data_IF_153948056783
#
_entry.id   IF_153948056783
#
_cell.length_a   1.000
_cell.length_b   1.000
_cell.length_c   1.000
_cell.angle_alpha   90.00
_cell.angle_beta   90.00
_cell.angle_gamma   90.00
#
_symmetry.space_group_name_H-M   'P 1'
#
loop_
_entity.id
_entity.type
_entity.pdbx_description
1 polymer ?
#
# COMPACT_ATOMS: atom_id res chain seq x y z
N UNK A 1 14.40 10.15 20.81
CA UNK A 1 14.18 8.72 20.89
C UNK A 1 14.88 7.96 20.43
N UNK A 2 15.06 6.80 21.28
CA UNK A 2 16.04 5.16 20.48
C UNK A 2 15.94 5.09 19.54
N UNK A 3 16.94 4.78 18.64
CA UNK A 3 16.49 4.23 17.25
C UNK A 3 15.90 2.66 16.99
N UNK A 4 15.84 2.13 18.59
CA UNK A 4 14.94 0.94 18.47
C UNK A 4 13.10 1.00 18.70
N UNK A 5 12.73 2.57 19.88
CA UNK A 5 11.35 2.73 19.87
C UNK A 5 11.36 3.45 18.46
N UNK A 6 11.86 4.02 17.49
CA UNK A 6 11.72 5.05 16.32
C UNK A 6 11.24 3.47 15.45
N UNK A 7 12.11 2.45 15.18
CA UNK A 7 12.26 1.05 14.40
C UNK A 7 10.39 0.78 14.86
N UNK A 8 10.44 0.80 16.23
CA UNK A 8 9.08 -0.09 16.68
C UNK A 8 7.87 0.76 15.92
N UNK A 9 7.69 2.29 16.51
CA UNK A 9 7.25 2.88 15.65
C UNK A 9 6.89 3.03 14.21
N UNK A 10 8.12 3.24 13.57
CA UNK A 10 7.90 2.97 11.98
C UNK A 10 7.15 1.77 11.74
N UNK A 11 7.35 0.23 12.28
CA UNK A 11 6.54 -1.06 12.10
C UNK A 11 5.16 -0.81 12.26
N UNK A 12 4.67 -0.41 13.27
CA UNK A 12 3.03 -0.50 13.80
C UNK A 12 2.43 0.56 12.99
N UNK A 13 2.70 1.83 12.33
CA UNK A 13 2.44 2.40 12.04
C UNK A 13 2.18 1.67 10.52
N UNK A 14 3.16 0.99 9.94
CA UNK A 14 3.49 0.22 8.46
C UNK A 14 2.06 -0.48 8.44
N UNK A 15 2.25 -1.71 9.54
CA UNK A 15 1.34 -2.48 9.82
C UNK A 15 -0.21 -2.05 10.24
N UNK A 16 -0.48 -0.50 11.23
CA UNK A 16 -1.68 -0.45 10.74
C UNK A 16 -1.77 0.21 8.96
N UNK A 17 -1.16 0.67 8.55
CA UNK A 17 -1.34 1.12 6.69
C UNK A 17 -1.41 0.09 6.10
N UNK A 18 -0.95 -1.07 6.33
CA UNK A 18 -1.73 -2.18 5.71
C UNK A 18 -2.83 -3.00 5.78
N UNK A 19 -3.06 -3.13 7.36
CA UNK A 19 -4.35 -3.38 7.35
C UNK A 19 -5.41 -2.57 7.15
N UNK A 20 -5.75 -1.46 7.07
CA UNK A 20 -5.84 -0.22 7.10
C UNK A 20 -6.49 -0.22 5.43
N UNK A 21 -5.95 -0.30 4.62
CA UNK A 21 -5.21 -0.51 2.76
C UNK A 21 -5.96 -1.78 2.60
N UNK A 22 -6.40 -2.47 3.09
CA UNK A 22 -6.60 -4.15 3.45
C UNK A 22 -8.16 -3.72 3.04
N UNK A 23 -8.80 -3.36 4.38
CA UNK A 23 -10.10 -3.48 4.38
C UNK A 23 -10.80 -2.31 3.68
N UNK A 24 -9.67 -1.05 2.87
CA UNK A 24 -10.58 0.17 2.26
C UNK A 24 -10.27 -1.29 0.80
N UNK A 25 -9.60 -1.76 0.32
CA UNK A 25 -9.61 -2.62 -0.68
C UNK A 25 -10.87 -3.43 -0.96
N UNK A 26 -11.04 -4.27 0.35
CA UNK A 26 -12.66 -4.76 0.56
C UNK A 26 -13.50 -4.33 0.58
N UNK A 27 -13.45 -2.69 0.99
CA UNK A 27 -14.68 -1.78 0.66
C UNK A 27 -14.63 -1.65 -1.11
N UNK A 28 -13.44 -1.54 -1.88
CA UNK A 28 -13.37 -1.46 -3.48
C UNK A 28 -14.14 -2.80 -4.05
N UNK A 29 -13.79 -3.94 -3.48
CA UNK A 29 -14.68 -4.85 -3.73
C UNK A 29 -16.25 -5.14 -3.68
N UNK A 30 -16.75 -4.31 -2.70
CA UNK A 30 -17.78 -4.51 -2.66
C UNK A 30 -18.58 -3.44 -3.02
N UNK A 31 -18.13 -2.63 -3.84
CA UNK A 31 -18.35 -1.27 -4.70
C UNK A 31 -18.63 0.05 -3.34
N UNK A 32 -18.17 0.01 -2.48
CA UNK A 32 -18.10 0.83 -1.47
C UNK A 32 -17.32 1.32 -0.87
N UNK A 33 -16.95 2.59 -0.59
CA UNK A 33 -16.07 3.41 -0.11
C UNK A 33 -15.89 3.82 1.19
N UNK A 34 -15.08 3.43 2.04
CA UNK A 34 -14.78 3.29 3.29
C UNK A 34 -13.72 4.74 4.01
N UNK A 35 -14.64 5.69 4.01
CA UNK A 35 -13.98 6.68 4.27
C UNK A 35 -12.94 6.42 5.61
N UNK A 36 -13.46 6.07 6.90
CA UNK A 36 -12.55 5.87 7.89
C UNK A 36 -11.11 4.85 7.45
N UNK A 37 -11.21 3.89 7.26
CA UNK A 37 -10.40 2.72 6.23
C UNK A 37 -9.28 3.59 5.72
N UNK A 38 -10.02 4.16 4.39
CA UNK A 38 -9.09 5.13 3.17
C UNK A 38 -8.24 5.61 4.01
N UNK A 39 -8.69 6.88 4.89
CA UNK A 39 -8.38 7.68 5.22
C UNK A 39 -6.84 7.44 6.35
N UNK A 40 -7.10 6.09 6.98
CA UNK A 40 -6.14 5.97 7.96
C UNK A 40 -4.83 4.95 6.93
N UNK A 41 -5.17 4.39 5.83
CA UNK A 41 -4.22 3.79 5.01
C UNK A 41 -3.41 4.95 4.11
N UNK A 42 -4.01 5.98 3.62
CA UNK A 42 -3.11 6.91 3.16
C UNK A 42 -2.74 7.57 4.06
N UNK A 43 -2.76 8.05 5.41
CA UNK A 43 -1.92 8.59 5.80
C UNK A 43 -0.73 8.37 6.49
N UNK A 44 -1.29 6.70 7.50
CA UNK A 44 -0.16 6.08 7.76
C UNK A 44 0.56 5.77 7.25
N UNK A 45 0.23 5.41 5.50
CA UNK A 45 0.94 5.03 4.41
C UNK A 45 2.34 6.07 4.30
N UNK A 46 1.93 7.56 4.10
CA UNK A 46 2.27 8.98 4.23
C UNK A 46 3.70 8.84 5.38
N UNK A 47 3.20 8.50 6.49
CA UNK A 47 4.23 8.45 7.45
C UNK A 47 4.87 7.51 7.88
N UNK A 48 4.53 6.31 7.13
CA UNK A 48 5.51 5.42 7.04
C UNK A 48 6.45 5.89 5.94
N UNK A 49 6.24 6.00 4.93
CA UNK A 49 7.10 6.49 3.70
C UNK A 49 8.15 7.38 4.56
N UNK A 50 8.18 8.38 4.88
CA UNK A 50 8.56 9.54 5.48
C UNK A 50 9.32 8.93 6.47
N UNK A 51 9.23 8.41 7.54
CA UNK A 51 9.72 7.80 8.65
C UNK A 51 10.74 6.60 8.32
N UNK A 52 10.54 6.14 6.74
CA UNK A 52 11.51 5.00 6.26
C UNK A 52 12.73 5.77 5.64
N UNK A 53 12.49 7.42 5.23
CA UNK A 53 13.49 7.98 4.86
C UNK A 53 14.41 8.38 5.98
N UNK A 54 13.90 8.73 7.31
CA UNK A 54 14.93 8.89 8.23
C UNK A 54 15.83 8.07 8.64
N UNK A 55 15.35 6.72 8.46
CA UNK A 55 16.61 6.01 8.74
C UNK A 55 18.03 5.93 8.39
N UNK A 56 19.13 6.15 9.09
CA UNK A 56 20.35 6.23 8.52
C UNK A 56 20.87 5.40 7.37
N UNK A 57 20.24 5.25 6.77
CA UNK A 57 20.56 4.01 5.55
C UNK A 57 21.11 4.53 4.35
N UNK A 58 22.43 3.88 3.27
CA UNK A 58 22.96 4.57 1.37
C UNK A 58 21.04 4.51 1.38
N UNK A 59 20.88 5.17 -0.30
CA UNK A 59 20.15 4.60 -0.68
C UNK A 59 19.69 3.60 -0.82
N UNK A 60 19.00 2.73 -0.66
CA UNK A 60 18.87 1.26 -0.46
C UNK A 60 17.40 1.37 -1.43
N UNK A 61 16.96 -0.23 -2.20
CA UNK A 61 16.00 -0.50 -2.82
C UNK A 61 14.80 -0.05 -2.20
N UNK A 62 14.19 -0.22 -0.90
CA UNK A 62 13.31 0.37 -0.22
C UNK A 62 13.19 1.77 -0.33
N UNK A 63 14.04 2.63 -0.36
CA UNK A 63 13.77 3.99 -0.44
C UNK A 63 13.31 4.46 -1.76
N UNK A 64 13.80 4.05 -2.69
CA UNK A 64 13.14 3.77 -4.15
C UNK A 64 11.65 3.06 -3.89
N UNK A 65 11.49 2.41 -3.32
CA UNK A 65 10.01 1.81 -3.36
C UNK A 65 9.16 2.74 -2.54
N UNK A 66 9.87 3.45 -1.74
CA UNK A 66 8.89 4.58 -0.70
C UNK A 66 8.62 5.45 -2.01
N UNK A 67 9.69 6.72 -2.37
CA UNK A 67 9.66 7.31 -3.29
C UNK A 67 8.36 6.81 -4.75
N UNK A 68 8.20 5.90 -5.08
CA UNK A 68 7.13 5.08 -6.20
C UNK A 68 6.21 5.21 -5.30
N UNK A 69 6.11 4.67 -4.11
CA UNK A 69 4.77 4.43 -3.07
C UNK A 69 4.49 6.58 -2.96
N UNK A 70 4.56 7.51 -2.47
CA UNK A 70 4.46 8.38 -2.33
C UNK A 70 3.88 8.87 -3.86
N UNK A 71 4.35 8.77 -4.97
CA UNK A 71 3.99 8.97 -6.07
C UNK A 71 2.60 8.70 -6.78
N UNK A 72 2.49 7.31 -6.38
CA UNK A 72 1.26 6.67 -6.55
C UNK A 72 0.16 7.04 -5.43
N UNK A 73 0.71 7.08 -4.22
CA UNK A 73 -0.13 7.52 -2.99
C UNK A 73 -0.83 8.84 -3.36
N UNK A 74 -0.28 9.92 -4.17
CA UNK A 74 0.11 11.52 -4.54
C UNK A 74 -1.35 11.39 -5.26
N UNK A 75 -1.30 10.78 -6.63
CA UNK A 75 -2.44 10.68 -7.45
C UNK A 75 -3.76 9.56 -6.93
N UNK A 76 -3.86 9.03 -5.78
CA UNK A 76 -4.90 8.30 -5.13
C UNK A 76 -5.76 9.38 -4.96
N UNK A 77 -4.88 10.23 -3.49
CA UNK A 77 -5.11 11.20 -3.07
C UNK A 77 -6.01 12.94 -3.82
N UNK A 78 -5.00 12.98 -5.17
CA UNK A 78 -5.86 13.98 -6.00
C UNK A 78 -6.78 13.19 -6.77
N UNK A 79 -7.35 11.89 -6.84
CA UNK A 79 -8.43 11.07 -8.06
C UNK A 79 -9.60 11.12 -6.96
N UNK A 80 -9.28 10.53 -5.57
CA UNK A 80 -10.58 11.09 -4.58
C UNK A 80 -10.87 12.28 -3.75
N UNK A 81 -9.96 13.16 -3.66
CA UNK A 81 -10.27 14.73 -3.20
C UNK A 81 -10.66 15.53 -3.78
N UNK A 82 -9.61 16.08 -5.24
CA UNK A 82 -9.69 16.93 -6.42
C UNK A 82 -10.60 16.78 -7.05
N UNK A 83 -10.27 15.12 -7.47
CA UNK A 83 -11.56 14.74 -9.02
C UNK A 83 -13.02 14.18 -8.35
N UNK A 84 -12.64 14.17 -6.72
CA UNK A 84 -13.96 13.20 -6.48
C UNK A 84 -14.65 11.96 -7.34
N UNK A 85 -13.35 11.11 -7.72
CA UNK A 85 -13.53 9.83 -8.07
C UNK A 85 -14.23 9.89 -9.85
N UNK A 86 -14.34 11.14 -10.42
CA UNK A 86 -15.06 11.51 -11.57
C UNK A 86 -14.74 10.81 -12.77
N UNK A 87 -15.61 10.26 -13.61
CA UNK A 87 -14.60 9.62 -14.20
C UNK A 87 -13.56 8.49 -14.23
N UNK A 88 -12.45 8.71 -15.65
CA UNK A 88 -11.45 7.97 -15.35
C UNK A 88 -10.76 8.09 -14.15
N UNK A 89 -11.29 9.14 -12.62
CA UNK A 89 -10.12 9.28 -11.79
C UNK A 89 -10.40 8.21 -10.75
N UNK A 90 -11.90 7.23 -10.80
CA UNK A 90 -12.15 6.53 -10.30
C UNK A 90 -11.03 5.31 -10.18
N UNK A 91 -10.94 5.07 -11.99
CA UNK A 91 -9.94 3.77 -11.86
C UNK A 91 -8.00 4.65 -11.56
N UNK A 92 -7.83 5.72 -11.81
CA UNK A 92 -6.88 5.95 -11.32
C UNK A 92 -6.41 5.75 -9.68
N UNK A 93 -7.85 6.37 -8.68
CA UNK A 93 -7.53 5.75 -7.39
C UNK A 93 -7.35 4.33 -7.04
N UNK A 94 -7.84 3.41 -7.61
CA UNK A 94 -8.56 2.25 -7.28
C UNK A 94 -7.00 1.61 -7.61
N UNK A 95 -6.30 1.85 -9.35
CA UNK A 95 -4.83 1.49 -9.28
C UNK A 95 -4.10 1.78 -8.37
N UNK A 96 -3.66 3.59 -8.14
CA UNK A 96 -3.23 3.96 -7.18
C UNK A 96 -3.01 3.36 -6.16
N UNK A 97 -4.14 3.40 -5.52
CA UNK A 97 -4.57 2.38 -4.19
C UNK A 97 -3.70 1.23 -3.77
N UNK A 98 -4.10 0.36 -4.61
CA UNK A 98 -3.91 -0.93 -5.13
C UNK A 98 -2.25 -1.03 -5.26
N UNK A 99 -1.50 -0.22 -6.22
CA UNK A 99 0.10 -0.52 -6.13
C UNK A 99 0.84 0.01 -5.10
N UNK A 100 0.28 1.09 -4.15
CA UNK A 100 0.69 1.72 -2.93
C UNK A 100 0.58 0.79 -1.50
N UNK A 101 -0.80 -0.44 -1.70
CA UNK A 101 -0.47 -1.35 -0.67
C UNK A 101 0.02 -2.23 -1.22
N UNK A 102 0.61 -2.34 -2.59
CA UNK A 102 1.04 -3.53 -2.91
C UNK A 102 2.49 -3.48 -2.39
N UNK A 103 3.29 -2.21 -2.69
CA UNK A 103 4.40 -1.61 -2.44
C UNK A 103 4.56 -1.70 -0.56
N UNK A 104 3.96 -1.38 0.28
CA UNK A 104 4.21 -1.62 1.68
C UNK A 104 3.68 -2.99 2.17
N UNK A 105 3.17 -4.14 1.25
CA UNK A 105 3.09 -5.59 1.38
C UNK A 105 4.52 -5.86 1.02
N UNK A 106 5.23 -5.61 -0.63
CA UNK A 106 6.33 -5.87 -0.82
C UNK A 106 7.58 -5.82 -0.16
N UNK A 107 7.59 -4.57 0.62
CA UNK A 107 8.58 -4.10 1.82
C UNK A 107 8.55 -4.78 3.10
N UNK A 108 7.28 -4.82 3.68
CA UNK A 108 7.18 -6.06 4.26
C UNK A 108 7.62 -7.51 4.41
N UNK A 109 7.57 -8.15 2.89
CA UNK A 109 8.08 -9.66 2.99
C UNK A 109 9.42 -9.36 2.69
N UNK A 110 10.29 -8.33 2.15
CA UNK A 110 11.37 -7.68 2.25
C UNK A 110 11.74 -7.80 3.47
N UNK A 111 11.58 -7.31 4.36
CA UNK A 111 11.42 -6.55 6.08
C UNK A 111 11.71 -8.84 6.52
N UNK A 112 10.72 -9.22 6.21
CA UNK A 112 10.78 -10.82 6.84
C UNK A 112 11.77 -11.69 6.76
N UNK A 113 11.60 -11.58 5.70
CA UNK A 113 13.03 -12.41 4.70
C UNK A 113 14.50 -11.74 5.10
N UNK A 114 14.36 -10.47 5.81
CA UNK A 114 15.53 -9.87 6.65
C UNK A 114 16.06 -10.03 7.91
N UNK A 115 14.50 -10.25 8.99
CA UNK A 115 14.81 -9.97 10.21
C UNK A 115 14.31 -11.17 11.14
N UNK A 116 13.25 -12.04 10.40
CA UNK A 116 12.73 -13.29 11.18
C UNK A 116 13.88 -14.05 10.45
N UNK A 117 14.48 -15.58 11.26
CA UNK A 117 15.49 -16.52 11.50
C UNK A 117 15.32 -17.25 10.38
N UNK A 118 13.66 -18.05 10.52
CA UNK A 118 13.08 -18.79 9.60
C UNK A 118 13.34 -18.48 8.30
N UNK A 119 12.64 -17.46 7.62
CA UNK A 119 12.67 -16.83 6.42
C UNK A 119 14.00 -16.32 5.95
N UNK A 120 15.27 -15.67 7.24
CA UNK A 120 16.31 -15.61 6.34
C UNK A 120 17.11 -16.45 6.25
N UNK A 121 17.21 -17.53 6.96
CA UNK A 121 17.91 -19.00 6.40
C UNK A 121 17.68 -19.73 5.25
N UNK A 122 16.20 -19.41 4.72
CA UNK A 122 15.76 -19.66 3.33
C UNK A 122 16.07 -18.91 1.88
N UNK A 123 16.53 -17.61 2.77
CA UNK A 123 16.94 -16.38 1.53
C UNK A 123 17.89 -15.65 1.96
N UNK A 124 19.45 -15.72 2.34
CA UNK A 124 19.86 -15.28 3.41
C UNK A 124 20.56 -14.20 2.35
N UNK A 125 20.65 -13.90 1.24
CA UNK A 125 20.66 -12.73 0.44
C UNK A 125 19.11 -11.99 -0.89
N UNK A 126 18.57 -12.55 -0.56
CA UNK A 126 17.27 -12.38 -1.16
C UNK A 126 17.26 -12.53 -2.86
N UNK A 127 18.06 -13.01 -3.18
CA UNK A 127 18.28 -13.78 -4.68
C UNK A 127 18.19 -15.16 -4.37
N UNK A 128 17.98 -15.82 -3.87
CA UNK A 128 17.30 -17.25 -3.99
C UNK A 128 15.55 -17.27 -4.13
N UNK A 129 15.69 -18.81 -4.68
CA UNK A 129 14.57 -18.85 -5.12
C UNK A 129 13.14 -18.33 -4.25
N UNK A 130 13.07 -18.91 -2.75
CA UNK A 130 11.89 -18.94 -2.03
C UNK A 130 11.60 -17.19 -2.07
N UNK A 131 12.28 -16.31 -2.05
CA UNK A 131 12.24 -15.13 -2.12
C UNK A 131 11.41 -14.50 -3.19
N UNK A 132 12.09 -15.35 -4.35
CA UNK A 132 11.42 -14.79 -5.55
C UNK A 132 9.89 -15.29 -5.53
N UNK A 133 9.81 -16.63 -5.24
CA UNK A 133 8.37 -16.87 -5.22
C UNK A 133 7.51 -16.30 -4.35
N UNK A 134 7.60 -15.69 -3.49
CA UNK A 134 7.23 -15.15 -2.13
C UNK A 134 6.89 -13.78 -2.75
N UNK A 135 7.51 -12.88 -3.39
CA UNK A 135 7.06 -11.75 -4.15
C UNK A 135 6.44 -11.98 -5.81
N UNK A 136 6.59 -13.35 -6.20
CA UNK A 136 6.00 -13.25 -7.10
C UNK A 136 4.39 -14.21 -7.13
N UNK A 137 3.99 -14.59 -5.95
CA UNK A 137 2.41 -14.76 -5.32
C UNK A 137 2.23 -13.63 -5.04
N UNK A 138 2.79 -12.53 -4.24
CA UNK A 138 2.20 -11.36 -3.60
C UNK A 138 2.04 -10.58 -4.98
N UNK A 139 2.73 -10.46 -5.84
CA UNK A 139 2.56 -9.94 -7.51
C UNK A 139 1.37 -9.96 -7.78
N UNK A 140 1.07 -12.04 -8.29
CA UNK A 140 -0.13 -12.29 -8.89
C UNK A 140 -1.55 -12.07 -7.96
N UNK A 141 -1.52 -12.35 -6.34
CA UNK A 141 -2.42 -11.50 -5.95
C UNK A 141 -2.70 -10.02 -6.35
N UNK A 142 -1.77 -8.94 -5.99
CA UNK A 142 -2.11 -8.05 -6.43
C UNK A 142 -2.53 -7.58 -7.36
N UNK A 143 -2.34 -8.28 -8.34
CA UNK A 143 -2.88 -8.30 -9.81
C UNK A 143 -3.92 -8.06 -9.74
N UNK A 144 -4.83 -9.59 -9.50
CA UNK A 144 -6.09 -9.90 -9.44
C UNK A 144 -7.00 -9.11 -8.27
N UNK A 145 -6.10 -8.74 -7.42
CA UNK A 145 -6.94 -7.60 -6.38
C UNK A 145 -7.25 -6.80 -7.04
N UNK A 146 -5.96 -5.94 -7.83
CA UNK A 146 -6.49 -4.82 -8.60
C UNK A 146 -7.12 -4.86 -9.77
N UNK A 147 -7.24 -6.16 -10.64
CA UNK A 147 -8.52 -6.23 -11.73
C UNK A 147 -10.05 -6.37 -11.24
N UNK A 148 -10.35 -7.06 -9.61
CA UNK A 148 -11.48 -7.47 -9.13
C UNK A 148 -11.79 -5.94 -8.76
N UNK A 149 -11.19 -5.06 -8.15
CA UNK A 149 -11.30 -3.84 -7.66
C UNK A 149 -11.89 -2.35 -8.72
N UNK A 150 -10.76 -2.69 -9.96
CA UNK A 150 -11.38 -1.77 -10.98
C UNK A 150 -12.75 -2.14 -11.17
N UNK A 151 -13.04 -3.50 -11.41
CA UNK A 151 -14.65 -4.07 -12.10
C UNK A 151 -15.40 -4.02 -11.43
N UNK A 152 -15.06 -3.94 -10.43
CA UNK A 152 -16.33 -3.97 -9.42
C UNK A 152 -16.75 -2.47 -8.41
N UNK A 153 -16.00 -1.59 -8.21
CA UNK A 153 -15.75 -0.55 -8.04
C UNK A 153 -16.49 0.30 -8.70
N UNK A 154 -17.79 0.24 -8.90
CA UNK A 154 -18.39 1.03 -9.63
C UNK A 154 -19.31 1.77 -8.22
N UNK A 155 -19.00 3.01 -7.88
CA UNK A 155 -19.99 3.93 -7.88
C UNK A 155 -20.89 4.58 -7.93
N UNK A 156 -22.46 3.97 -7.55
CA UNK A 156 -23.69 4.64 -8.44
C UNK A 156 -23.58 6.18 -7.61
N UNK A 157 -23.19 7.35 -8.88
CA UNK A 157 -23.19 8.56 -8.74
C UNK A 157 -24.67 8.66 -8.52
N UNK A 158 -25.32 8.86 -7.63
CA UNK A 158 -26.77 9.09 -6.60
C UNK A 158 -26.73 10.39 -8.00
N UNK A 159 -27.39 11.32 -8.44
CA UNK A 159 -27.99 11.85 -9.29
C UNK A 159 -28.36 13.12 -7.90
N UNK A 160 -27.72 14.17 -8.26
CA UNK A 160 -28.57 15.39 -7.36
C UNK A 160 -29.97 15.33 -7.64
N UNK A 161 -30.77 15.23 -6.42
CA UNK A 161 -32.41 14.76 -5.80
C UNK A 161 -32.69 16.46 -6.74
N UNK A 162 -33.15 16.51 -8.38
CA UNK A 162 -33.37 18.12 -8.54
C UNK A 162 -34.88 18.48 -7.26
N UNK A 163 -34.16 19.36 -6.81
CA UNK A 163 -35.13 20.11 -6.37
C UNK A 163 -35.85 21.14 -6.88
#
# INVERSE_FOLDING_TARGET
>A
MSLAAFTQFHVIISLIGIISGLVAVLGMLNAKLLPGSTVLFLITTVVSCVTGFMFPMPFDPPAAVGCLTLVVLALAIIALYTYKLAGSWRGIYVISSIVALYFNCFVLVVQTFQKVAFFHALAPTQKEPPFAAAQAVLLVLFIGLGVAAFKRFKLSVRAPAAA
#
